data_IF_713755894779
#
_entry.id   IF_713755894779
#
_cell.length_a   1.000
_cell.length_b   1.000
_cell.length_c   1.000
_cell.angle_alpha   90.00
_cell.angle_beta   90.00
_cell.angle_gamma   90.00
#
_symmetry.space_group_name_H-M   'P 1'
#
loop_
_entity.id
_entity.type
_entity.pdbx_description
1 polymer ?
#
# COMPACT_ATOMS: atom_id res chain seq x y z
N UNK A 1 7.78 -10.78 -34.69
CA UNK A 1 7.62 -11.44 -33.33
C UNK A 1 8.34 -9.96 -32.38
N UNK A 2 8.84 -8.96 -32.94
CA UNK A 2 8.41 -7.36 -31.84
C UNK A 2 7.00 -7.38 -31.57
N UNK A 3 6.48 -7.37 -32.75
CA UNK A 3 4.88 -7.39 -32.93
C UNK A 3 4.29 -8.35 -31.97
N UNK A 4 4.26 -9.83 -31.90
CA UNK A 4 3.82 -10.50 -30.14
C UNK A 4 4.17 -9.85 -29.24
N UNK A 5 4.95 -9.74 -29.07
CA UNK A 5 5.68 -9.03 -27.53
C UNK A 5 5.32 -7.81 -27.30
N UNK A 6 5.15 -6.87 -28.13
CA UNK A 6 4.22 -5.78 -27.81
C UNK A 6 2.57 -6.01 -27.56
N UNK A 7 1.86 -7.19 -28.21
CA UNK A 7 0.66 -7.33 -28.16
C UNK A 7 0.64 -7.84 -27.47
N UNK A 8 1.70 -8.37 -26.46
CA UNK A 8 1.60 -9.14 -24.99
C UNK A 8 1.62 -8.13 -23.76
N UNK A 9 2.55 -7.22 -24.16
CA UNK A 9 2.56 -5.65 -23.28
C UNK A 9 0.85 -5.01 -23.31
N UNK A 10 1.05 -4.93 -24.37
CA UNK A 10 -0.48 -4.26 -24.53
C UNK A 10 -1.71 -5.02 -23.59
N UNK A 11 -1.62 -6.30 -23.92
CA UNK A 11 -2.55 -7.11 -23.11
C UNK A 11 -2.05 -6.76 -21.45
N UNK A 12 -1.47 -7.53 -21.20
CA UNK A 12 -1.05 -7.23 -19.41
C UNK A 12 -1.50 -5.78 -18.83
N UNK A 13 -1.22 -5.06 -19.74
CA UNK A 13 -1.37 -3.44 -19.54
C UNK A 13 -3.44 -3.47 -19.77
N UNK A 14 -4.01 -3.88 -20.41
CA UNK A 14 -5.55 -3.70 -20.60
C UNK A 14 -5.92 -4.75 -19.39
N UNK A 15 -5.32 -5.69 -19.07
CA UNK A 15 -5.97 -6.74 -18.08
C UNK A 15 -5.63 -5.75 -16.76
N UNK A 16 -4.71 -4.81 -16.34
CA UNK A 16 -4.04 -4.33 -15.15
C UNK A 16 -5.12 -2.82 -15.04
N UNK A 17 -5.20 -2.10 -16.70
CA UNK A 17 -6.11 -1.32 -16.46
C UNK A 17 -8.12 -1.93 -16.37
N UNK A 18 -8.73 -2.95 -16.83
CA UNK A 18 -9.57 -3.54 -16.47
C UNK A 18 -9.73 -3.96 -14.81
N UNK A 19 -8.80 -4.67 -13.89
CA UNK A 19 -9.06 -4.75 -12.98
C UNK A 19 -8.93 -3.50 -11.96
N UNK A 20 -8.17 -2.26 -12.61
CA UNK A 20 -8.42 -0.95 -12.00
C UNK A 20 -9.55 -0.49 -12.07
N UNK A 21 -10.41 -0.34 -12.70
CA UNK A 21 -12.05 0.05 -12.96
C UNK A 21 -12.82 -1.03 -12.31
N UNK A 22 -12.35 -2.18 -12.24
CA UNK A 22 -13.28 -3.33 -11.42
C UNK A 22 -12.74 -2.55 -9.33
N UNK A 23 -11.95 -2.36 -9.10
CA UNK A 23 -11.68 -1.85 -7.87
C UNK A 23 -12.98 -0.61 -7.27
N UNK A 24 -13.70 -0.80 -6.13
CA UNK A 24 -14.62 0.04 -5.96
C UNK A 24 -14.19 0.96 -5.20
N UNK A 25 -14.88 2.05 -5.79
CA UNK A 25 -14.69 3.90 -5.63
C UNK A 25 -15.85 3.51 -4.26
N UNK A 26 -15.78 4.27 -3.10
CA UNK A 26 -16.39 5.05 -2.37
C UNK A 26 -16.05 4.93 -0.98
N UNK A 27 -15.92 6.35 -0.53
CA UNK A 27 -15.42 6.48 1.01
C UNK A 27 -13.79 6.78 1.31
N UNK A 28 -13.26 7.85 2.31
CA UNK A 28 -11.98 8.40 2.75
C UNK A 28 -11.38 7.15 2.73
N UNK A 29 -9.81 7.11 1.63
CA UNK A 29 -9.58 5.70 1.36
C UNK A 29 -8.38 5.50 2.57
N UNK A 30 -8.81 4.10 2.95
CA UNK A 30 -8.06 3.52 3.92
C UNK A 30 -6.66 3.79 4.01
N UNK A 31 -5.95 3.01 4.55
CA UNK A 31 -4.38 2.96 4.40
C UNK A 31 -4.08 2.06 3.42
N UNK A 32 -4.71 1.32 3.24
CA UNK A 32 -4.78 -0.11 2.49
C UNK A 32 -5.10 -0.01 0.90
N UNK A 33 -5.96 0.74 0.87
CA UNK A 33 -6.89 1.73 -0.77
C UNK A 33 -5.88 2.53 -1.20
N UNK A 34 -5.24 3.26 -0.51
CA UNK A 34 -3.98 4.39 -0.95
C UNK A 34 -2.60 3.13 -1.31
N UNK A 35 -2.19 2.51 -0.07
CA UNK A 35 -1.31 1.27 -0.76
C UNK A 35 -1.54 0.66 -2.24
N UNK A 36 -2.64 -0.17 -2.24
CA UNK A 36 -3.39 -0.27 -3.52
C UNK A 36 -3.14 0.66 -4.41
N UNK A 37 -3.29 1.97 -4.58
CA UNK A 37 -3.19 2.88 -5.75
C UNK A 37 -1.87 3.20 -5.95
N UNK A 38 -0.79 3.07 -5.38
CA UNK A 38 0.59 3.48 -5.69
C UNK A 38 1.53 2.23 -6.45
N UNK A 39 0.82 1.05 -5.74
CA UNK A 39 0.95 -0.02 -6.37
C UNK A 39 0.64 -0.30 -7.66
N UNK A 40 -0.69 -0.11 -7.82
CA UNK A 40 -1.68 -0.01 -8.98
C UNK A 40 -0.66 0.92 -10.22
N UNK A 41 -0.31 2.22 -9.86
CA UNK A 41 0.31 3.37 -10.43
C UNK A 41 1.79 2.82 -11.21
N UNK A 42 2.28 2.11 -9.57
CA UNK A 42 3.72 1.20 -10.16
C UNK A 42 3.90 0.35 -11.39
N UNK A 43 2.76 -0.57 -11.15
CA UNK A 43 2.47 -1.61 -12.16
C UNK A 43 2.29 -0.82 -13.69
N UNK A 44 1.46 -0.07 -13.53
CA UNK A 44 0.75 0.85 -14.87
C UNK A 44 2.55 1.61 -15.56
N UNK A 45 3.22 1.94 -14.60
CA UNK A 45 4.28 3.08 -14.83
C UNK A 45 5.46 1.93 -15.66
N UNK A 46 5.27 0.79 -15.11
CA UNK A 46 5.79 -0.45 -15.34
C UNK A 46 5.72 -1.13 -17.12
N UNK A 47 4.52 -0.94 -17.41
CA UNK A 47 4.11 -1.94 -18.01
C UNK A 47 4.42 -0.31 -19.63
N UNK A 48 4.14 1.03 -19.11
CA UNK A 48 4.16 2.03 -20.00
C UNK A 48 5.84 2.38 -20.09
N UNK A 49 6.43 1.98 -19.53
CA UNK A 49 7.76 1.88 -19.47
C UNK A 49 8.05 0.80 -20.72
N UNK A 50 7.86 -0.22 -20.60
CA UNK A 50 8.26 -1.01 -21.42
C UNK A 50 7.89 -0.82 -23.17
N UNK A 51 6.61 -0.67 -23.09
CA UNK A 51 5.68 0.00 -24.50
C UNK A 51 6.51 1.59 -24.80
N UNK A 52 7.22 2.43 -23.85
CA UNK A 52 7.73 3.26 -24.89
C UNK A 52 9.08 2.93 -25.14
N UNK A 53 10.32 2.05 -24.57
CA UNK A 53 10.97 1.69 -25.14
C UNK A 53 10.86 1.04 -26.35
N UNK A 54 9.95 -0.09 -26.65
CA UNK A 54 9.55 -0.54 -27.63
C UNK A 54 9.29 0.74 -28.67
N UNK A 55 8.51 1.64 -28.52
CA UNK A 55 8.44 2.55 -29.40
C UNK A 55 9.73 3.41 -29.87
N UNK A 56 10.58 3.09 -29.00
CA UNK A 56 12.56 4.16 -28.96
C UNK A 56 12.98 3.44 -29.60
N UNK A 57 13.09 1.93 -29.56
CA UNK A 57 13.08 0.80 -30.79
C UNK A 57 13.11 0.83 -32.07
N UNK A 58 11.69 1.15 -32.12
CA UNK A 58 11.21 1.50 -33.62
C UNK A 58 11.30 2.72 -34.22
N UNK A 59 11.84 3.55 -33.59
CA UNK A 59 13.12 5.12 -34.06
C UNK A 59 11.94 6.11 -33.42
N UNK A 60 11.37 5.92 -32.55
CA UNK A 60 10.26 6.91 -31.95
C UNK A 60 11.24 8.11 -30.59
N UNK A 61 12.61 8.19 -31.42
CA UNK A 61 13.55 9.04 -31.10
C UNK A 61 13.37 8.94 -29.37
N UNK A 62 14.49 10.45 -29.09
CA UNK A 62 14.42 10.44 -27.80
C UNK A 62 13.56 11.20 -26.61
N UNK A 63 11.81 11.52 -27.18
CA UNK A 63 11.00 11.68 -26.14
C UNK A 63 10.74 10.50 -26.17
N UNK A 64 10.67 9.32 -26.35
CA UNK A 64 10.23 8.07 -26.12
C UNK A 64 10.75 7.59 -25.05
N UNK A 65 12.07 7.36 -25.50
CA UNK A 65 12.97 7.48 -24.15
C UNK A 65 13.19 7.86 -23.36
N UNK A 66 13.01 9.38 -23.10
CA UNK A 66 13.21 10.25 -21.68
C UNK A 66 11.61 10.04 -21.54
N UNK A 67 10.63 9.67 -21.61
CA UNK A 67 9.17 9.35 -21.07
C UNK A 67 9.48 7.78 -20.52
N UNK A 68 9.96 7.01 -21.41
CA UNK A 68 9.89 5.59 -21.01
C UNK A 68 10.99 5.84 -19.41
N UNK A 69 12.50 6.19 -19.51
CA UNK A 69 13.11 6.35 -18.25
C UNK A 69 12.35 7.12 -16.97
N UNK A 70 11.59 8.04 -17.02
CA UNK A 70 11.18 8.60 -16.10
C UNK A 70 10.33 7.05 -15.27
N UNK A 71 9.52 6.68 -16.35
CA UNK A 71 8.17 5.94 -15.81
C UNK A 71 9.13 4.31 -15.40
N UNK A 72 10.21 4.09 -15.92
CA UNK A 72 10.96 2.92 -15.50
C UNK A 72 11.45 3.15 -13.46
N UNK A 73 12.38 4.61 -13.48
CA UNK A 73 12.39 5.12 -12.22
C UNK A 73 10.95 5.36 -11.39
N UNK A 74 10.04 5.50 -11.71
CA UNK A 74 8.76 5.96 -11.05
C UNK A 74 8.36 4.64 -10.82
N UNK A 75 8.94 3.57 -11.03
CA UNK A 75 8.23 2.22 -10.65
C UNK A 75 8.38 1.99 -8.93
N UNK A 76 10.05 1.72 -8.59
CA UNK A 76 9.89 1.78 -7.37
C UNK A 76 9.91 2.78 -6.77
N UNK A 77 9.86 3.99 -7.16
CA UNK A 77 9.59 4.92 -5.86
C UNK A 77 8.34 4.98 -5.83
N UNK A 78 7.38 4.66 -6.58
CA UNK A 78 6.03 4.47 -6.11
C UNK A 78 5.52 3.67 -5.38
N UNK A 79 6.25 2.73 -5.39
CA UNK A 79 6.11 1.46 -4.33
C UNK A 79 7.14 1.86 -3.03
N UNK A 80 8.25 2.30 -3.03
CA UNK A 80 8.43 2.64 -2.05
C UNK A 80 7.35 3.31 -1.01
N UNK A 81 6.66 4.38 -1.86
CA UNK A 81 5.64 5.31 -1.30
C UNK A 81 4.33 4.35 -0.76
N UNK A 82 4.44 3.56 -1.80
CA UNK A 82 3.16 2.53 -1.35
C UNK A 82 3.78 2.08 0.04
N UNK A 83 4.80 1.27 0.23
CA UNK A 83 5.36 0.19 1.73
C UNK A 83 5.09 1.60 2.77
N UNK A 84 5.30 3.14 2.42
CA UNK A 84 5.46 3.59 3.49
C UNK A 84 3.84 4.13 3.61
N UNK A 85 2.80 4.00 2.94
CA UNK A 85 1.79 4.31 3.32
C UNK A 85 1.42 3.34 4.36
N UNK A 86 1.60 1.91 4.49
CA UNK A 86 1.36 1.07 5.46
C UNK A 86 1.53 1.50 6.82
N UNK A 87 2.70 1.68 6.77
CA UNK A 87 3.60 2.49 8.04
C UNK A 87 2.70 3.74 8.58
N UNK A 88 1.58 3.94 8.07
CA UNK A 88 0.82 5.07 8.40
C UNK A 88 1.58 6.54 8.47
N UNK A 89 2.90 6.30 7.88
CA UNK A 89 3.37 7.74 7.72
C UNK A 89 2.83 9.07 6.49
N UNK A 90 3.13 10.31 6.57
CA UNK A 90 2.94 11.37 6.01
C UNK A 90 3.61 10.58 4.31
N UNK A 91 2.49 10.90 3.31
CA UNK A 91 2.74 10.54 1.85
C UNK A 91 3.00 11.37 0.76
N UNK A 92 2.53 12.71 1.20
CA UNK A 92 3.07 13.83 0.17
C UNK A 92 4.19 14.10 -0.16
N UNK A 93 5.28 14.11 1.01
CA UNK A 93 6.31 14.19 0.73
C UNK A 93 7.39 13.24 -0.09
N UNK A 94 7.18 12.45 0.24
CA UNK A 94 7.60 11.26 -0.30
C UNK A 94 7.42 11.22 -1.67
N UNK A 95 5.84 11.16 -2.25
CA UNK A 95 5.26 11.54 -3.74
C UNK A 95 5.85 12.67 -4.31
N UNK A 96 6.03 13.66 -3.95
CA UNK A 96 6.25 14.63 -4.65
C UNK A 96 8.01 14.73 -4.77
N UNK A 97 8.79 14.17 -4.30
CA UNK A 97 9.85 13.65 -3.99
C UNK A 97 10.63 12.60 -5.29
N UNK A 98 9.46 11.58 -5.43
CA UNK A 98 9.47 10.13 -6.23
C UNK A 98 9.60 11.19 -7.65
N UNK A 99 8.21 12.19 -7.48
CA UNK A 99 7.91 12.81 -9.28
C UNK A 99 9.45 13.57 -9.42
N UNK A 100 9.68 14.22 -8.40
CA UNK A 100 11.21 15.67 -8.72
C UNK A 100 12.00 14.47 -9.16
N UNK A 101 12.58 13.23 -8.89
CA UNK A 101 13.07 12.18 -9.30
C UNK A 101 13.29 11.86 -10.68
N UNK A 102 11.95 11.35 -10.65
CA UNK A 102 11.69 11.34 -12.51
C UNK A 102 11.56 11.38 -13.21
N UNK A 103 11.16 13.29 -12.71
CA UNK A 103 11.33 14.15 -13.84
C UNK A 103 12.77 14.61 -14.25
N UNK A 104 13.65 14.61 -12.90
CA UNK A 104 15.36 14.76 -12.98
C UNK A 104 16.06 13.80 -13.97
N UNK A 105 15.28 12.29 -13.75
CA UNK A 105 15.75 11.46 -15.17
C UNK A 105 15.65 12.09 -16.30
N UNK A 106 14.40 11.98 -16.27
CA UNK A 106 14.12 12.50 -18.01
C UNK A 106 14.44 13.75 -18.76
N UNK A 107 14.65 14.72 -17.99
CA UNK A 107 15.73 15.81 -17.97
C UNK A 107 17.47 15.60 -18.81
N UNK A 108 17.49 14.53 -17.61
CA UNK A 108 18.88 14.07 -18.06
C UNK A 108 18.79 12.97 -19.31
N UNK A 109 17.88 12.61 -19.54
CA UNK A 109 18.01 11.33 -20.74
C UNK A 109 17.68 12.24 -22.01
N UNK A 110 16.90 13.73 -21.74
CA UNK A 110 16.94 14.23 -23.32
C UNK A 110 18.56 15.10 -23.00
N UNK A 111 18.82 15.96 -21.92
CA UNK A 111 19.91 16.55 -22.31
C UNK A 111 21.39 16.19 -22.05
N UNK A 112 21.54 14.97 -21.82
CA UNK A 112 22.62 14.48 -21.74
C UNK A 112 23.42 13.05 -23.14
N UNK A 113 24.00 12.98 -23.45
CA UNK A 113 24.06 12.02 -24.57
C UNK A 113 24.44 10.53 -23.79
N UNK A 114 23.72 9.86 -24.35
CA UNK A 114 24.41 8.07 -24.31
C UNK A 114 26.10 7.56 -24.01
N UNK A 115 26.19 7.50 -23.19
CA UNK A 115 26.01 6.41 -22.08
C UNK A 115 25.61 7.21 -21.37
N UNK A 116 25.93 8.37 -20.64
CA UNK A 116 26.38 8.58 -19.65
C UNK A 116 24.43 8.98 -18.63
N UNK A 117 23.72 9.40 -19.82
CA UNK A 117 22.40 9.30 -18.92
C UNK A 117 21.79 7.95 -18.97
N UNK A 118 22.17 6.66 -19.50
CA UNK A 118 22.07 5.58 -18.81
C UNK A 118 22.74 4.72 -17.40
N UNK A 119 23.84 5.76 -17.43
CA UNK A 119 24.40 5.56 -16.34
C UNK A 119 23.69 5.77 -14.74
N UNK A 120 23.28 7.27 -14.89
CA UNK A 120 22.45 7.82 -14.11
C UNK A 120 21.56 7.47 -13.78
N UNK A 121 20.15 6.90 -14.86
CA UNK A 121 19.16 6.46 -14.61
C UNK A 121 19.34 4.59 -14.00
N UNK A 122 20.16 3.66 -14.31
CA UNK A 122 20.41 2.63 -13.27
C UNK A 122 21.16 2.74 -12.14
N UNK A 123 21.85 4.26 -11.84
CA UNK A 123 22.05 4.26 -10.08
C UNK A 123 21.27 4.69 -9.53
N UNK A 124 20.01 5.96 -10.49
CA UNK A 124 18.83 6.47 -9.58
C UNK A 124 17.99 4.94 -9.15
N UNK A 125 17.88 3.94 -10.11
CA UNK A 125 17.14 2.78 -9.53
C UNK A 125 17.31 1.98 -9.11
N UNK A 126 18.71 1.60 -8.67
CA UNK A 126 19.72 0.78 -7.67
C UNK A 126 19.52 1.38 -6.59
N UNK A 127 19.03 2.80 -6.39
CA UNK A 127 18.98 3.50 -5.15
C UNK A 127 17.65 3.45 -4.56
N UNK A 128 16.12 3.45 -5.77
CA UNK A 128 15.01 3.23 -5.86
C UNK A 128 14.85 2.17 -4.96
N UNK A 129 15.34 1.18 -5.94
CA UNK A 129 14.90 -0.19 -5.31
C UNK A 129 15.36 -0.45 -3.99
N UNK A 130 17.04 -0.22 -3.63
CA UNK A 130 17.48 -0.30 -2.16
C UNK A 130 16.54 0.36 -0.92
N UNK A 131 16.40 1.92 -1.37
CA UNK A 131 15.13 2.58 -0.82
C UNK A 131 14.00 1.68 -0.19
N UNK A 132 13.54 1.39 -1.25
CA UNK A 132 11.69 0.71 -1.42
C UNK A 132 12.42 -0.99 -0.65
N UNK A 133 13.34 -1.58 -0.74
CA UNK A 133 13.87 -3.27 -0.08
C UNK A 133 13.72 -2.55 1.38
N UNK A 134 14.50 -1.53 2.01
CA UNK A 134 14.99 -1.22 3.06
C UNK A 134 13.81 -0.56 4.27
N UNK A 135 12.93 -0.15 3.35
CA UNK A 135 11.60 0.17 3.46
C UNK A 135 10.79 -1.36 3.77
N UNK A 136 10.36 -1.68 3.11
CA UNK A 136 9.93 -3.11 2.98
C UNK A 136 10.63 -4.09 4.38
N UNK A 137 11.53 -3.98 4.57
CA UNK A 137 12.34 -4.97 5.52
C UNK A 137 11.88 -4.32 6.60
N UNK A 138 12.13 -2.85 7.19
CA UNK A 138 11.18 -2.01 8.31
C UNK A 138 10.15 -2.08 8.27
N UNK A 139 9.01 -2.46 7.40
CA UNK A 139 7.72 -2.15 8.29
C UNK A 139 7.04 -3.08 8.42
N UNK A 140 6.52 -2.41 9.71
CA UNK A 140 5.67 -3.36 10.78
C UNK A 140 4.75 -3.57 9.98
N UNK A 141 3.94 -3.30 9.06
CA UNK A 141 2.47 -4.26 8.22
C UNK A 141 2.52 -5.59 8.37
N UNK A 142 1.33 -6.33 8.80
CA UNK A 142 1.19 -7.69 8.18
C UNK A 142 0.51 -7.80 6.94
N UNK A 143 0.45 -8.55 6.33
CA UNK A 143 1.86 -9.98 6.68
C UNK A 143 2.85 -10.03 6.31
N UNK A 144 4.32 -9.94 7.39
CA UNK A 144 5.64 -10.19 7.13
C UNK A 144 5.55 -10.52 6.04
N UNK A 145 5.15 -12.11 5.63
CA UNK A 145 5.67 -12.53 4.33
C UNK A 145 6.13 -11.81 2.69
N UNK A 146 4.77 -11.07 2.30
CA UNK A 146 4.57 -10.11 1.56
C UNK A 146 5.41 -9.20 1.50
N UNK A 147 5.98 -8.63 3.36
CA UNK A 147 6.83 -7.90 2.71
C UNK A 147 8.34 -7.78 2.80
N UNK A 148 8.66 -9.19 2.99
CA UNK A 148 9.77 -9.75 2.61
C UNK A 148 9.50 -10.92 0.98
N UNK A 149 8.84 -10.47 0.61
CA UNK A 149 8.53 -10.91 -0.99
C UNK A 149 9.17 -9.48 -1.79
N UNK A 150 8.14 -8.26 -1.17
CA UNK A 150 8.39 -7.47 -2.17
C UNK A 150 10.24 -6.72 -1.81
N UNK A 151 10.33 -6.93 -0.76
CA UNK A 151 12.21 -6.70 -0.23
C UNK A 151 12.97 -7.70 -0.99
N UNK A 152 12.84 -8.57 -1.00
CA UNK A 152 13.76 -9.96 -1.83
C UNK A 152 13.74 -8.96 -3.43
N UNK A 153 12.68 -8.85 -4.44
CA UNK A 153 12.29 -8.72 -5.50
C UNK A 153 12.98 -7.43 -5.44
N UNK A 154 13.09 -6.37 -4.95
CA UNK A 154 13.42 -5.30 -4.91
C UNK A 154 15.22 -5.08 -4.88
N UNK A 155 15.45 -6.34 -3.74
CA UNK A 155 17.26 -5.79 -3.56
C UNK A 155 17.49 -6.99 -4.68
N UNK A 156 16.94 -8.04 -5.26
CA UNK A 156 17.31 -8.63 -6.56
C UNK A 156 17.33 -7.17 -7.52
N UNK A 157 16.48 -6.99 -7.86
CA UNK A 157 16.91 -5.79 -8.51
C UNK A 157 17.83 -4.82 -8.72
N UNK A 158 17.85 -4.25 -7.29
CA UNK A 158 18.56 -3.53 -7.17
C UNK A 158 20.29 -3.49 -7.25
N UNK A 159 20.53 -5.09 -6.96
CA UNK A 159 22.12 -5.74 -7.23
C UNK A 159 22.14 -6.36 -8.77
N UNK A 160 20.40 -6.53 -9.33
CA UNK A 160 20.99 -6.47 -11.12
C UNK A 160 21.62 -5.32 -11.66
N UNK A 161 20.71 -4.11 -10.84
CA UNK A 161 21.13 -2.34 -11.63
C UNK A 161 22.37 -1.96 -11.15
N UNK A 162 23.46 -2.44 -9.83
CA UNK A 162 24.37 -2.61 -10.19
C UNK A 162 25.42 -3.00 -10.65
N UNK A 163 25.14 -4.34 -10.74
CA UNK A 163 26.11 -5.11 -11.54
C UNK A 163 25.95 -4.27 -12.92
N UNK A 164 25.08 -4.27 -13.53
CA UNK A 164 24.69 -3.93 -14.40
C UNK A 164 25.51 -2.58 -14.91
N UNK A 165 26.02 -1.14 -13.85
CA UNK A 165 26.97 -0.45 -13.84
C UNK A 165 28.03 -0.65 -13.61
N UNK A 166 28.59 -1.44 -13.09
CA UNK A 166 30.19 -2.13 -12.77
C UNK A 166 30.38 -2.86 -14.19
N UNK A 167 29.50 -3.66 -15.06
CA UNK A 167 30.04 -4.52 -15.64
C UNK A 167 30.29 -3.67 -17.07
N UNK A 168 29.21 -2.41 -17.04
CA UNK A 168 29.51 -1.23 -18.44
C UNK A 168 30.85 -0.28 -17.97
N UNK A 169 30.62 -0.26 -16.38
CA UNK A 169 32.01 0.70 -16.31
C UNK A 169 33.81 0.02 -17.07
N UNK A 170 33.63 -1.39 -16.56
CA UNK A 170 34.63 -2.16 -16.75
C UNK A 170 35.07 -2.57 -18.52
N UNK A 171 33.58 -2.97 -18.68
CA UNK A 171 33.80 -3.73 -20.41
C UNK A 171 33.42 -2.59 -21.73
N UNK A 172 33.19 -1.40 -20.66
CA UNK A 172 32.41 -0.49 -21.62
C UNK A 172 30.45 -0.79 -22.20
N UNK A 173 30.04 0.23 -22.14
CA UNK A 173 28.42 -0.10 -22.44
C UNK A 173 28.25 -0.74 -24.02
N UNK A 174 28.87 -0.87 -25.03
CA UNK A 174 29.03 -1.61 -26.33
C UNK A 174 29.60 -2.70 -26.57
N UNK A 175 29.96 -3.51 -25.12
CA UNK A 175 31.03 -4.74 -25.30
C UNK A 175 29.68 -5.88 -25.38
N UNK A 176 30.03 -6.61 -26.37
CA UNK A 176 29.27 -8.16 -26.16
C UNK A 176 28.87 -9.32 -25.24
N UNK A 177 29.79 -8.99 -23.94
CA UNK A 177 29.33 -9.60 -22.70
C UNK A 177 28.40 -8.19 -22.48
N UNK A 178 28.44 -6.93 -22.18
CA UNK A 178 27.39 -6.18 -21.57
C UNK A 178 26.22 -6.59 -22.30
N UNK A 179 26.28 -6.29 -23.93
CA UNK A 179 25.05 -6.79 -24.89
C UNK A 179 24.04 -8.21 -24.09
N UNK A 180 24.94 -9.25 -23.96
CA UNK A 180 24.58 -10.56 -23.75
C UNK A 180 23.85 -10.87 -22.80
N UNK A 181 24.14 -9.96 -21.40
CA UNK A 181 23.37 -10.28 -20.17
C UNK A 181 23.00 -8.92 -19.66
N UNK A 182 23.29 -8.02 -20.09
CA UNK A 182 22.88 -6.73 -19.38
C UNK A 182 21.59 -5.66 -20.19
N UNK A 183 21.82 -6.44 -21.48
CA UNK A 183 21.21 -4.94 -22.54
C UNK A 183 19.62 -5.20 -21.76
N UNK A 184 18.91 -4.66 -23.19
CA UNK A 184 17.21 -4.28 -22.86
C UNK A 184 16.66 -5.76 -22.87
N UNK A 185 16.69 -6.69 -23.56
CA UNK A 185 16.20 -7.75 -23.08
C UNK A 185 16.25 -9.06 -22.07
N UNK A 186 17.33 -9.08 -21.25
CA UNK A 186 17.84 -9.37 -19.87
C UNK A 186 17.49 -8.81 -19.06
N UNK A 187 17.61 -6.85 -19.31
CA UNK A 187 16.85 -6.51 -18.28
C UNK A 187 15.16 -5.94 -18.22
N UNK A 188 14.42 -6.65 -19.27
CA UNK A 188 13.02 -6.18 -19.26
C UNK A 188 12.88 -7.71 -19.03
N UNK A 189 13.83 -8.98 -18.74
CA UNK A 189 12.67 -10.14 -18.18
C UNK A 189 13.16 -10.34 -16.87
N UNK A 190 13.84 -9.55 -16.19
CA UNK A 190 14.33 -9.04 -14.45
C UNK A 190 13.66 -8.46 -14.59
N UNK A 191 13.04 -7.31 -15.05
CA UNK A 191 11.73 -6.49 -14.62
C UNK A 191 10.77 -7.29 -14.68
N UNK A 192 10.49 -8.10 -15.52
CA UNK A 192 9.14 -8.73 -15.51
C UNK A 192 8.92 -9.98 -14.00
N UNK A 193 10.10 -10.10 -13.73
CA UNK A 193 10.23 -10.84 -12.54
C UNK A 193 9.70 -10.64 -11.25
N UNK A 194 10.11 -9.02 -11.45
CA UNK A 194 10.46 -8.08 -10.27
C UNK A 194 8.39 -7.51 -10.41
N UNK A 195 8.38 -7.42 -10.99
CA UNK A 195 6.64 -7.22 -11.01
C UNK A 195 5.65 -8.28 -10.68
N UNK A 196 6.41 -9.36 -11.29
CA UNK A 196 5.18 -10.45 -10.78
C UNK A 196 5.71 -10.65 -9.22
N UNK A 197 6.68 -10.48 -8.81
CA UNK A 197 7.06 -11.13 -7.53
C UNK A 197 6.27 -9.83 -6.70
N UNK A 198 6.11 -8.37 -7.20
CA UNK A 198 5.59 -7.37 -6.38
C UNK A 198 3.96 -7.77 -6.29
N UNK A 199 3.09 -8.47 -8.02
CA UNK A 199 1.58 -8.95 -7.98
C UNK A 199 1.49 -9.87 -6.74
N UNK A 200 2.38 -11.16 -6.44
CA UNK A 200 2.64 -12.04 -5.52
C UNK A 200 1.90 -11.64 -4.37
N UNK A 201 2.60 -10.22 -3.95
CA UNK A 201 3.00 -9.94 -2.44
C UNK A 201 1.82 -9.18 -2.30
N UNK A 202 0.88 -8.50 -3.22
CA UNK A 202 -0.63 -7.65 -3.28
C UNK A 202 -1.45 -8.86 -2.81
N UNK A 203 -1.23 -10.04 -3.41
CA UNK A 203 -2.16 -11.36 -3.79
C UNK A 203 -1.95 -11.74 -1.99
N UNK A 204 -0.74 -11.64 -1.55
CA UNK A 204 -0.66 -12.55 -0.34
C UNK A 204 -1.66 -11.18 0.58
N UNK A 205 -1.23 -10.11 0.48
CA UNK A 205 -2.11 -9.10 1.31
C UNK A 205 -3.03 -9.02 1.39
N UNK A 206 -3.83 -9.10 0.05
CA UNK A 206 -5.16 -9.41 0.26
C UNK A 206 -5.72 -10.34 0.88
N UNK A 207 -5.07 -11.72 0.45
CA UNK A 207 -5.40 -12.72 1.43
C UNK A 207 -5.66 -12.64 2.78
N UNK A 208 -4.47 -12.23 3.43
CA UNK A 208 -4.86 -11.81 4.52
C UNK A 208 -5.61 -11.04 5.34
N UNK A 209 -6.12 -10.00 4.25
CA UNK A 209 -7.01 -9.27 5.34
C UNK A 209 -8.29 -10.09 5.11
N UNK A 210 -8.88 -10.64 3.84
CA UNK A 210 -10.22 -11.75 3.62
C UNK A 210 -10.18 -12.76 4.60
N UNK A 211 -9.13 -13.25 5.48
CA UNK A 211 -8.35 -14.39 6.35
C UNK A 211 -8.84 -13.94 7.75
N UNK A 212 -8.77 -12.37 7.93
CA UNK A 212 -9.40 -12.14 9.59
C UNK A 212 -10.91 -12.61 9.44
N UNK A 213 -10.66 -13.42 10.52
CA UNK A 213 -11.93 -14.62 10.40
C UNK A 213 -13.54 -13.66 10.88
N UNK A 214 -14.59 -14.28 9.99
CA UNK A 214 -15.68 -13.91 10.41
C UNK A 214 -15.96 -14.31 12.00
N UNK A 215 -16.57 -12.94 12.32
CA UNK A 215 -16.98 -12.77 13.81
C UNK A 215 -18.17 -14.01 14.11
N UNK A 216 -17.46 -14.58 15.22
CA UNK A 216 -18.08 -16.43 15.94
C UNK A 216 -19.08 -15.91 15.73
N UNK A 217 -20.00 -16.56 15.16
CA UNK A 217 -21.72 -16.65 15.57
C UNK A 217 -22.02 -17.14 17.01
N UNK A 218 -21.59 -17.30 18.09
CA UNK A 218 -21.61 -17.55 19.19
C UNK A 218 -21.69 -16.08 20.33
N UNK A 219 -20.90 -15.30 19.02
CA UNK A 219 -20.47 -14.15 20.08
C UNK A 219 -21.69 -13.08 19.97
N UNK A 220 -22.18 -12.33 21.15
CA UNK A 220 -23.38 -11.07 21.49
C UNK A 220 -22.89 -10.34 19.88
N UNK A 221 -23.67 -9.90 19.44
CA UNK A 221 -23.22 -8.46 18.74
C UNK A 221 -21.88 -7.22 19.47
N UNK A 222 -20.84 -7.27 18.88
CA UNK A 222 -19.69 -6.81 19.70
C UNK A 222 -20.33 -5.09 19.63
N UNK A 223 -20.07 -4.37 20.65
CA UNK A 223 -20.47 -3.04 21.26
C UNK A 223 -19.03 -2.17 20.52
N UNK A 224 -18.91 -1.70 19.93
CA UNK A 224 -18.39 -0.66 19.05
C UNK A 224 -17.66 0.84 20.11
N UNK A 225 -16.97 0.96 20.73
CA UNK A 225 -16.69 1.92 21.24
C UNK A 225 -15.27 2.81 20.90
N UNK A 226 -15.33 4.71 20.32
CA UNK A 226 -14.79 5.03 19.77
C UNK A 226 -14.76 6.30 20.70
N UNK A 227 -13.17 7.04 20.84
CA UNK A 227 -13.02 8.28 21.11
C UNK A 227 -13.46 9.12 19.79
N UNK A 228 -14.64 9.86 20.33
CA UNK A 228 -15.73 10.86 19.13
C UNK A 228 -14.93 12.05 18.99
N UNK A 229 -14.70 12.60 17.70
CA UNK A 229 -14.30 13.92 17.23
C UNK A 229 -12.65 14.05 17.18
N UNK A 230 -12.01 12.71 16.92
CA UNK A 230 -11.02 13.03 17.06
C UNK A 230 -9.94 14.55 16.85
N UNK A 231 -10.44 15.05 15.73
CA UNK A 231 -10.51 16.20 15.16
C UNK A 231 -9.94 17.54 16.04
N UNK A 232 -11.28 17.25 16.54
CA UNK A 232 -11.72 17.85 17.46
C UNK A 232 -10.68 17.87 19.29
N UNK A 233 -11.01 16.69 19.80
CA UNK A 233 -10.47 16.28 20.35
C UNK A 233 -8.79 16.19 20.39
N UNK A 234 -8.33 16.03 19.54
CA UNK A 234 -6.59 16.66 19.28
C UNK A 234 -6.25 17.84 18.95
N UNK A 235 -7.58 18.67 18.75
CA UNK A 235 -7.34 20.50 18.92
C UNK A 235 -7.21 20.67 20.08
N UNK A 236 -7.99 20.51 21.02
CA UNK A 236 -8.39 20.78 22.31
C UNK A 236 -7.26 19.95 23.33
N UNK A 237 -6.93 18.75 23.52
CA UNK A 237 -6.20 18.33 24.63
C UNK A 237 -4.72 17.67 23.97
N UNK A 238 -5.00 18.22 22.53
CA UNK A 238 -3.33 17.51 21.76
C UNK A 238 -2.80 16.21 21.32
N UNK A 239 -2.31 15.67 19.79
CA UNK A 239 -2.46 14.98 19.50
C UNK A 239 -2.17 13.75 20.76
N UNK A 240 -0.89 13.77 21.17
CA UNK A 240 -0.24 12.79 22.41
C UNK A 240 -1.25 12.37 23.28
N UNK A 241 -1.74 13.53 23.90
CA UNK A 241 -2.98 13.00 24.91
C UNK A 241 -3.98 12.16 24.83
N UNK A 242 -4.16 12.30 23.25
CA UNK A 242 -5.23 11.58 22.45
C UNK A 242 -4.98 10.28 21.91
N UNK A 243 -3.92 10.21 21.94
CA UNK A 243 -2.70 8.76 21.83
C UNK A 243 -2.76 7.95 22.85
N UNK A 244 -2.54 8.44 24.25
CA UNK A 244 -2.88 8.48 25.16
C UNK A 244 -4.26 7.54 25.61
N UNK A 245 -5.27 8.31 25.05
CA UNK A 245 -6.44 7.89 25.56
C UNK A 245 -6.92 6.94 25.23
N UNK A 246 -6.52 6.52 23.65
CA UNK A 246 -6.51 5.61 22.97
C UNK A 246 -5.87 4.12 23.69
N UNK A 247 -4.76 4.56 23.81
CA UNK A 247 -4.06 3.22 24.79
C UNK A 247 -4.26 2.81 25.72
N UNK A 248 -4.67 3.78 26.90
CA UNK A 248 -5.89 3.46 28.42
C UNK A 248 -7.40 2.89 27.58
N UNK A 249 -7.75 3.56 26.60
CA UNK A 249 -9.00 2.41 26.50
C UNK A 249 -8.99 1.32 25.58
N UNK A 250 -7.82 0.57 25.07
CA UNK A 250 -7.51 -0.40 24.52
C UNK A 250 -7.03 -1.28 25.92
N UNK A 251 -6.16 -0.62 27.02
CA UNK A 251 -5.92 -1.51 28.29
C UNK A 251 -7.27 -1.75 28.57
N UNK A 252 -7.80 -0.69 28.90
CA UNK A 252 -9.32 -0.90 29.75
C UNK A 252 -10.59 -2.18 29.23
N UNK A 253 -10.18 -2.02 27.69
CA UNK A 253 -11.38 -3.01 27.08
C UNK A 253 -10.61 -4.21 27.08
N UNK A 254 -9.34 -4.71 27.21
CA UNK A 254 -8.49 -5.95 27.39
C UNK A 254 -8.47 -6.53 28.77
N UNK A 255 -9.08 -5.69 29.99
CA UNK A 255 -9.44 -6.28 30.95
C UNK A 255 -10.57 -6.82 31.54
N UNK A 256 -11.45 -5.91 30.36
CA UNK A 256 -12.80 -6.40 30.73
C UNK A 256 -13.49 -7.35 29.68
N UNK A 257 -12.91 -7.49 28.41
CA UNK A 257 -13.06 -8.62 27.87
C UNK A 257 -11.94 -8.70 26.95
N UNK A 258 -10.54 -9.89 27.46
CA UNK A 258 -9.49 -10.95 27.24
C UNK A 258 -9.95 -10.62 25.49
N UNK A 259 -10.52 -10.74 24.76
CA UNK A 259 -10.83 -10.71 23.53
C UNK A 259 -11.20 -9.45 22.78
N UNK A 260 -10.70 -8.16 23.22
CA UNK A 260 -11.50 -7.48 22.65
C UNK A 260 -10.41 -7.00 21.22
N UNK A 261 -11.00 -6.44 20.48
CA UNK A 261 -10.72 -6.14 18.82
C UNK A 261 -10.00 -4.59 18.88
N UNK A 262 -9.09 -4.32 18.89
CA UNK A 262 -8.44 -3.00 18.56
C UNK A 262 -9.31 -2.17 17.21
N UNK A 263 -10.08 -1.39 16.99
CA UNK A 263 -10.95 -0.53 15.35
C UNK A 263 -9.79 0.53 15.70
N UNK A 264 -9.98 1.91 14.41
CA UNK A 264 -9.37 2.95 14.30
C UNK A 264 -10.18 4.00 15.55
N UNK A 265 -9.52 4.39 15.93
CA UNK A 265 -10.07 5.08 17.50
C UNK A 265 -10.57 4.68 18.49
N UNK A 266 -10.38 3.29 18.74
CA UNK A 266 -11.41 2.73 19.41
C UNK A 266 -11.27 0.91 19.39
N UNK A 267 -12.36 0.71 20.12
CA UNK A 267 -12.38 -0.83 20.40
C UNK A 267 -13.32 -1.64 20.30
N UNK A 268 -14.10 -2.93 19.82
CA UNK A 268 -14.92 -3.84 19.97
C UNK A 268 -15.05 -4.45 20.88
N UNK A 269 -15.79 -4.77 21.80
CA UNK A 269 -15.84 -5.21 23.04
C UNK A 269 -17.41 -6.22 22.59
N UNK A 270 -17.39 -7.46 23.57
CA UNK A 270 -18.54 -8.17 23.42
C UNK A 270 -19.27 -8.27 24.94
N UNK A 271 -19.23 -7.06 25.72
CA UNK A 271 -20.07 -6.75 26.82
C UNK A 271 -21.54 -5.83 26.69
N UNK A 272 -22.10 -6.69 27.19
CA UNK A 272 -23.52 -5.94 27.55
C UNK A 272 -23.34 -4.42 27.83
N UNK A 273 -23.87 -3.33 27.30
CA UNK A 273 -23.67 -2.00 28.03
C UNK A 273 -22.15 -1.19 27.73
N UNK A 274 -21.25 -1.67 27.11
CA UNK A 274 -19.93 -1.46 26.63
C UNK A 274 -19.63 -0.13 27.14
N UNK A 275 -20.17 0.80 26.26
CA UNK A 275 -20.31 2.28 26.83
C UNK A 275 -20.23 2.43 28.35
N UNK A 276 -20.94 2.35 28.72
CA UNK A 276 -21.15 2.01 30.61
C UNK A 276 -19.66 1.44 31.35
N UNK A 277 -19.46 0.34 30.86
CA UNK A 277 -18.80 -0.54 31.58
C UNK A 277 -17.58 0.23 31.08
N UNK A 278 -17.27 0.41 29.96
CA UNK A 278 -16.17 0.92 29.81
C UNK A 278 -15.89 2.38 30.75
N UNK A 279 -16.77 3.11 30.34
CA UNK A 279 -16.46 4.81 31.30
C UNK A 279 -16.14 4.32 32.82
N UNK A 280 -16.93 3.49 33.39
CA UNK A 280 -16.83 3.17 34.88
C UNK A 280 -15.45 3.09 35.00
N UNK A 281 -15.11 2.07 33.82
CA UNK A 281 -13.73 1.10 33.96
C UNK A 281 -12.69 2.51 33.79
N UNK A 282 -12.84 3.36 33.13
CA UNK A 282 -12.01 4.29 32.98
C UNK A 282 -11.57 5.50 33.31
N UNK A 283 -12.75 5.94 34.04
CA UNK A 283 -13.18 6.72 35.40
C UNK A 283 -12.16 6.24 36.67
N UNK A 284 -12.30 4.95 37.10
CA UNK A 284 -11.65 4.30 38.11
C UNK A 284 -10.61 3.60 38.29
N UNK A 285 -10.01 3.19 37.14
CA UNK A 285 -8.56 2.66 36.99
C UNK A 285 -7.61 3.89 36.15
N UNK A 286 -8.03 4.88 35.28
CA UNK A 286 -7.52 5.71 34.33
C UNK A 286 -7.37 6.84 34.86
N UNK A 287 -8.29 7.34 35.83
CA UNK A 287 -8.41 8.83 36.26
C UNK A 287 -8.91 9.19 35.45
N UNK A 288 -9.68 9.10 34.16
CA UNK A 288 -10.16 10.11 33.35
C UNK A 288 -10.97 10.98 33.80
N UNK A 289 -11.23 12.14 33.51
CA UNK A 289 -11.91 13.52 33.51
C UNK A 289 -13.29 13.05 32.86
N UNK A 290 -14.14 14.13 33.13
CA UNK A 290 -15.77 14.02 32.79
C UNK A 290 -16.12 13.99 31.36
N UNK A 291 -14.98 15.12 31.16
CA UNK A 291 -14.84 15.67 29.10
C UNK A 291 -14.58 14.49 28.72
N UNK A 292 -13.04 13.82 29.43
CA UNK A 292 -12.57 12.97 28.40
C UNK A 292 -13.43 11.61 28.56
N UNK A 293 -14.30 11.33 29.06
CA UNK A 293 -15.44 10.37 28.98
C UNK A 293 -16.41 10.70 28.50
N UNK A 294 -17.14 12.19 28.04
CA UNK A 294 -17.78 12.45 27.41
C UNK A 294 -17.72 12.00 25.88
N UNK A 295 -16.39 12.22 25.45
CA UNK A 295 -15.37 11.98 24.28
C UNK A 295 -16.17 10.27 24.13
N UNK A 296 -16.29 9.15 24.61
CA UNK A 296 -16.80 7.94 24.46
C UNK A 296 -17.89 8.27 24.23
N UNK A 297 -17.93 7.60 22.56
CA UNK A 297 -19.35 7.35 22.06
C UNK A 297 -19.11 5.81 21.51
N UNK A 298 -20.34 5.10 20.95
CA UNK A 298 -20.91 4.37 20.29
C UNK A 298 -20.66 4.23 18.72
N UNK A 299 -19.57 3.40 18.35
CA UNK A 299 -19.23 3.85 17.15
C UNK A 299 -20.25 3.75 16.02
N UNK A 300 -21.31 2.69 16.66
CA UNK A 300 -22.45 2.35 15.52
C UNK A 300 -23.44 3.34 15.13
N UNK A 301 -23.38 4.48 16.42
CA UNK A 301 -24.50 5.60 15.74
C UNK A 301 -23.96 6.43 15.65
N UNK A 302 -22.30 6.77 15.52
CA UNK A 302 -21.95 7.77 14.72
C UNK A 302 -21.11 7.81 12.95
N UNK A 303 -21.69 6.66 12.56
CA UNK A 303 -21.28 6.16 11.37
C UNK A 303 -19.90 6.24 11.32
N UNK A 304 -18.74 6.28 11.79
CA UNK A 304 -17.07 6.06 11.91
C UNK A 304 -16.88 4.89 11.77
N UNK A 305 -17.81 4.08 11.87
CA UNK A 305 -17.48 2.58 11.68
C UNK A 305 -18.59 2.57 10.70
N UNK A 306 -18.42 1.78 9.19
CA UNK A 306 -19.52 0.93 8.91
C UNK A 306 -19.98 -0.46 9.35
N UNK A 307 -20.99 -0.21 10.13
CA UNK A 307 -21.22 -1.59 10.60
C UNK A 307 -22.41 -2.15 9.12
N UNK A 308 -22.33 -3.08 9.07
CA UNK A 308 -22.64 -3.68 7.71
C UNK A 308 -24.29 -3.41 8.74
N UNK A 309 -25.43 -2.80 7.91
CA UNK A 309 -26.58 -2.99 8.39
C UNK A 309 -27.02 -4.69 8.28
N UNK A 310 -27.26 -5.06 9.50
CA UNK A 310 -27.93 -6.26 10.14
C UNK A 310 -29.44 -6.23 9.49
N UNK A 311 -29.45 -6.69 8.46
CA UNK A 311 -30.87 -6.75 7.64
C UNK A 311 -31.55 -8.09 8.59
N UNK A 312 -32.21 -6.93 9.40
CA UNK A 312 -33.19 -7.84 10.02
C UNK A 312 -34.58 -8.48 9.25
N UNK A 313 -34.28 -9.79 9.51
CA UNK A 313 -35.20 -10.88 8.57
C UNK A 313 -36.24 -10.62 9.76
N UNK A 314 -37.48 -10.48 9.30
CA UNK A 314 -38.68 -10.25 9.99
C UNK A 314 -38.67 -11.04 10.30
N UNK A 315 -38.98 -11.66 11.61
CA UNK A 315 -39.88 -12.87 11.64
C UNK A 315 -41.43 -12.80 11.11
N UNK A 316 -41.91 -13.02 9.76
CA UNK A 316 -43.03 -13.91 9.44
C UNK A 316 -43.68 -14.58 10.15
N UNK A 317 -44.33 -14.30 11.46
CA UNK A 317 -45.25 -15.40 12.07
C UNK A 317 -46.32 -15.78 11.05
N UNK A 318 -46.13 -17.32 10.93
CA UNK A 318 -46.57 -17.86 9.84
C UNK A 318 -47.98 -18.50 11.04
N UNK A 319 -48.79 -17.49 10.77
CA UNK A 319 -50.21 -18.30 11.96
C UNK A 319 -50.97 -18.90 10.88
N UNK A 320 -51.19 -20.31 12.01
CA UNK A 320 -51.60 -21.71 11.51
C UNK A 320 -53.41 -21.34 12.29
N UNK A 321 -54.61 -21.60 11.33
CA UNK A 321 -55.42 -21.23 12.17
C UNK A 321 -55.77 -23.26 12.32
N UNK A 322 -56.12 -23.31 13.18
CA UNK A 322 -56.56 -24.39 13.77
C UNK A 322 -58.03 -24.94 12.87
N UNK A 323 -58.38 -25.91 12.26
CA UNK A 323 -59.54 -26.79 12.95
C UNK A 323 -59.03 -27.80 11.85
#
# INVERSE_FOLDING_TARGET
MALSLALLGLSVAVVAGVLFVAMPHVGAPGVFTLFLRYTAASGVAAVGASALYLVYGSGGGRPSLAVGDMCMVLVPLLLFVAVRTLDGGRVLWPSVCAFVVAVAVAGVTTIVPLPASLAVKVAVLAIACGACAWSALQSSARPRRAMRTIAVATTGYAVFSVLRLVVAGVTGWGSPPYAAAFSFVPATIVGALVVLGIGIAVAQLRGAVVRVPAPRPDRPAGAIVVVGDWRLASAAYGADRVRGLESDLRHAARVIDPDAVNVPRGVEVAVPHAVATLTERLRTAHGWSADELALLTDGASTGAVRTHPVRTRGRVRVWRPRS
#
